data_IF_802896235065
#
_entry.id   IF_802896235065
#
_cell.length_a   1.000
_cell.length_b   1.000
_cell.length_c   1.000
_cell.angle_alpha   90.00
_cell.angle_beta   90.00
_cell.angle_gamma   90.00
#
_symmetry.space_group_name_H-M   'P 1'
#
loop_
_entity.id
_entity.type
_entity.pdbx_description
1 polymer ?
#
# COMPACT_ATOMS: atom_id res chain seq x y z
N UNK A 1 3.61 -20.41 14.76
CA UNK A 1 2.07 -19.50 15.37
C UNK A 1 2.21 -18.83 14.07
N UNK A 2 1.63 -19.24 12.90
CA UNK A 2 0.76 -18.41 12.22
C UNK A 2 0.89 -16.59 12.30
N UNK A 3 0.35 -16.07 11.81
CA UNK A 3 1.00 -14.80 11.75
C UNK A 3 -0.74 -14.37 12.76
N UNK A 4 -0.39 -13.66 14.29
CA UNK A 4 -1.15 -13.72 14.74
C UNK A 4 -2.64 -12.68 14.52
N UNK A 5 -3.90 -12.73 14.79
CA UNK A 5 -4.58 -12.08 14.26
C UNK A 5 -4.49 -10.34 15.23
N UNK A 6 -3.99 -9.92 14.44
CA UNK A 6 -4.12 -7.95 14.42
C UNK A 6 -5.24 -7.34 14.10
N UNK A 7 -6.02 -7.56 15.57
CA UNK A 7 -7.47 -6.72 15.66
C UNK A 7 -6.83 -4.91 16.41
N UNK A 8 -5.79 -5.46 16.64
CA UNK A 8 -5.42 -3.46 17.07
C UNK A 8 -4.17 -3.50 17.15
N UNK A 9 -3.62 -1.93 17.34
CA UNK A 9 -2.08 -1.83 16.77
C UNK A 9 -1.44 -2.33 17.68
N UNK A 10 -1.69 -2.83 19.34
CA UNK A 10 -0.79 -3.34 19.95
C UNK A 10 -0.20 -4.76 19.77
N UNK A 11 -1.19 -5.40 19.32
CA UNK A 11 -0.73 -6.89 18.69
C UNK A 11 0.36 -7.05 17.82
N UNK A 12 1.04 -5.93 16.79
CA UNK A 12 1.67 -5.47 15.90
C UNK A 12 3.40 -5.85 17.09
N UNK A 13 3.27 -5.61 18.60
CA UNK A 13 4.49 -5.62 19.51
C UNK A 13 5.35 -6.97 18.76
N UNK A 14 6.54 -6.65 18.65
CA UNK A 14 7.46 -8.20 18.34
C UNK A 14 7.23 -8.64 17.27
N UNK A 15 6.33 -8.03 16.01
CA UNK A 15 6.00 -8.72 14.93
C UNK A 15 7.38 -8.35 14.18
N UNK A 16 7.80 -9.19 12.95
CA UNK A 16 8.58 -8.54 11.99
C UNK A 16 7.84 -8.36 10.51
N UNK A 17 7.72 -6.77 10.39
CA UNK A 17 7.10 -6.76 9.33
C UNK A 17 7.87 -6.30 8.35
N UNK A 18 7.26 -6.70 7.12
CA UNK A 18 8.18 -6.66 5.89
C UNK A 18 8.25 -5.10 5.46
N UNK A 19 8.81 -4.26 4.91
CA UNK A 19 8.06 -3.27 4.80
C UNK A 19 9.12 -3.04 2.93
N UNK A 20 8.48 -1.76 2.30
CA UNK A 20 9.60 -1.29 1.04
C UNK A 20 10.71 -1.21 1.78
N UNK A 21 12.04 -0.59 0.91
CA UNK A 21 13.16 -0.11 0.99
C UNK A 21 12.86 1.26 0.92
N UNK A 22 12.20 1.54 1.75
CA UNK A 22 11.65 3.32 2.45
C UNK A 22 11.95 3.15 3.34
N UNK A 23 12.36 4.77 3.72
CA UNK A 23 12.51 5.30 5.11
C UNK A 23 11.25 5.59 5.35
N UNK A 24 10.39 6.16 4.79
CA UNK A 24 9.18 6.49 5.61
C UNK A 24 8.42 5.58 6.00
N UNK A 25 8.02 4.47 5.61
CA UNK A 25 7.67 3.09 5.40
C UNK A 25 8.48 2.46 6.70
N UNK A 26 9.81 2.56 6.82
CA UNK A 26 10.45 2.07 7.94
C UNK A 26 10.13 2.45 9.36
N UNK A 27 10.06 3.61 9.09
CA UNK A 27 9.14 4.49 10.55
C UNK A 27 8.34 4.25 10.83
N UNK A 28 6.89 4.30 9.87
CA UNK A 28 5.81 4.00 9.90
C UNK A 28 5.47 2.87 10.85
N UNK A 29 6.12 1.65 10.07
CA UNK A 29 5.85 0.20 10.93
C UNK A 29 6.19 0.74 12.35
N UNK A 30 7.39 0.78 12.63
CA UNK A 30 8.63 1.52 13.79
C UNK A 30 7.36 2.13 15.06
N UNK A 31 6.75 3.11 14.11
CA UNK A 31 5.88 4.21 15.22
C UNK A 31 4.69 3.35 15.42
N UNK A 32 4.19 2.33 14.60
CA UNK A 32 3.32 0.88 15.06
C UNK A 32 3.66 0.09 16.12
N UNK A 33 4.72 0.00 16.39
CA UNK A 33 5.44 -0.57 17.40
C UNK A 33 5.74 -1.62 16.98
N UNK A 34 5.95 -2.14 15.43
CA UNK A 34 6.31 -3.58 15.42
C UNK A 34 8.16 -3.73 14.37
N UNK A 35 9.14 -4.44 14.19
CA UNK A 35 10.15 -4.58 13.83
C UNK A 35 10.11 -4.39 12.12
N UNK A 36 10.08 -2.87 11.94
CA UNK A 36 10.20 -2.93 10.54
C UNK A 36 11.27 -3.94 9.89
N UNK A 37 11.19 -4.51 8.52
CA UNK A 37 12.12 -5.30 7.82
C UNK A 37 12.23 -5.13 6.40
N UNK A 38 13.47 -3.91 5.51
CA UNK A 38 12.95 -3.52 4.40
C UNK A 38 13.43 -4.63 3.57
N UNK A 39 12.95 -5.38 3.02
CA UNK A 39 12.97 -6.43 2.04
C UNK A 39 12.18 -5.98 0.63
N UNK A 40 13.04 -6.49 -0.50
CA UNK A 40 11.96 -7.06 -2.09
C UNK A 40 11.00 -7.31 -1.66
N UNK A 41 10.13 -6.97 -2.74
CA UNK A 41 8.96 -7.46 -3.12
C UNK A 41 8.84 -8.77 -3.78
N UNK A 42 9.55 -9.36 -4.13
CA UNK A 42 9.91 -10.89 -4.84
C UNK A 42 10.34 -11.54 -3.81
N UNK A 43 10.80 -11.04 -2.88
CA UNK A 43 11.49 -12.44 -1.71
C UNK A 43 9.80 -12.20 -0.59
N UNK A 44 9.16 -11.50 -0.67
CA UNK A 44 7.99 -11.87 0.64
C UNK A 44 7.57 -12.58 0.87
N UNK A 45 6.97 -13.80 -0.19
CA UNK A 45 6.61 -15.13 -0.09
C UNK A 45 7.34 -15.74 0.94
N UNK A 46 8.35 -15.84 0.17
CA UNK A 46 9.54 -17.09 1.02
C UNK A 46 9.45 -16.86 2.07
N UNK A 47 10.05 -15.53 2.49
CA UNK A 47 10.26 -14.83 3.91
C UNK A 47 9.10 -15.09 4.97
N UNK A 48 7.84 -15.03 3.86
CA UNK A 48 6.80 -15.16 5.53
C UNK A 48 6.86 -17.04 5.84
N UNK A 49 7.02 -17.81 4.71
CA UNK A 49 7.01 -19.18 4.13
C UNK A 49 8.02 -19.87 5.34
N UNK A 50 9.15 -19.29 5.21
CA UNK A 50 10.26 -19.57 5.97
C UNK A 50 10.08 -19.08 7.52
N UNK A 51 9.61 -18.13 8.22
CA UNK A 51 8.94 -17.36 9.42
C UNK A 51 10.20 -16.18 9.49
N UNK A 52 10.89 -16.29 8.28
CA UNK A 52 11.75 -14.39 8.16
C UNK A 52 11.42 -13.53 8.92
N UNK A 53 10.14 -13.33 8.05
CA UNK A 53 9.19 -12.63 8.44
C UNK A 53 8.10 -12.54 8.87
N UNK A 54 7.45 -12.24 9.73
CA UNK A 54 5.91 -12.36 10.44
C UNK A 54 4.41 -12.00 9.30
N UNK A 55 4.91 -11.24 8.57
CA UNK A 55 3.80 -9.94 7.83
C UNK A 55 4.65 -9.53 7.01
N UNK A 56 3.41 -9.03 5.93
CA UNK A 56 4.08 -7.51 5.16
C UNK A 56 2.97 -6.58 5.19
N UNK A 57 2.73 -5.55 4.53
CA UNK A 57 2.07 -4.29 3.94
C UNK A 57 1.89 -4.53 2.85
N UNK A 58 0.31 -4.83 2.12
CA UNK A 58 -0.08 -4.71 1.04
C UNK A 58 -1.90 -4.25 0.61
N UNK A 59 -1.96 -4.18 -0.78
CA UNK A 59 -3.38 -4.53 -1.13
C UNK A 59 -3.98 -5.73 -1.30
N UNK A 60 -4.97 -6.20 -1.81
CA UNK A 60 -5.92 -7.53 -1.71
C UNK A 60 -5.05 -8.13 -2.59
N UNK A 61 -4.66 -7.45 -3.67
CA UNK A 61 -4.16 -8.41 -5.17
C UNK A 61 -3.34 -8.90 -4.69
N UNK A 62 -2.07 -8.88 -3.66
CA UNK A 62 -0.94 -9.50 -3.41
C UNK A 62 -1.34 -10.81 -2.48
N UNK A 63 -2.81 -11.23 -2.44
CA UNK A 63 -2.89 -12.30 -2.13
C UNK A 63 -3.09 -13.42 -2.77
N UNK A 64 -3.48 -13.15 -3.87
CA UNK A 64 -3.96 -13.87 -5.14
C UNK A 64 -2.75 -14.05 -6.06
N UNK A 65 -2.03 -12.71 -6.37
CA UNK A 65 -1.15 -12.59 -8.11
C UNK A 65 -0.18 -12.89 -6.96
N UNK A 66 0.30 -12.69 -6.13
CA UNK A 66 1.48 -12.84 -5.58
C UNK A 66 1.47 -14.36 -4.52
N UNK A 67 0.14 -14.68 -4.36
CA UNK A 67 -0.15 -16.37 -3.68
C UNK A 67 0.03 -15.81 -2.25
N UNK A 68 0.30 -14.23 -1.59
CA UNK A 68 0.22 -14.23 -0.02
C UNK A 68 -0.58 -14.74 0.80
N UNK A 69 -1.86 -14.87 0.09
CA UNK A 69 -2.74 -15.70 1.13
C UNK A 69 -2.96 -17.12 0.88
N UNK A 70 -1.72 -17.53 0.48
CA UNK A 70 -1.30 -19.19 0.49
C UNK A 70 -0.10 -19.22 2.37
N UNK A 71 0.58 -18.39 2.44
CA UNK A 71 1.60 -18.37 3.31
C UNK A 71 0.90 -17.65 4.56
N UNK A 72 0.13 -16.66 4.61
CA UNK A 72 -0.77 -15.30 5.21
C UNK A 72 -2.33 -15.38 5.49
N UNK A 73 -2.52 -16.03 6.73
CA UNK A 73 -4.06 -16.16 6.69
C UNK A 73 -4.76 -15.00 7.15
N UNK A 74 -4.15 -14.20 7.29
CA UNK A 74 -5.14 -12.66 8.41
C UNK A 74 -4.53 -11.65 7.32
N UNK A 75 -6.06 -10.69 7.36
CA UNK A 75 -5.62 -9.46 6.12
C UNK A 75 -6.30 -8.38 7.59
N UNK A 76 -5.52 -7.21 7.94
CA UNK A 76 -5.73 -6.42 8.63
C UNK A 76 -6.42 -5.58 7.96
N UNK A 77 -7.16 -4.26 7.60
CA UNK A 77 -7.42 -3.23 7.07
C UNK A 77 -7.27 -1.85 7.84
N UNK A 78 -5.75 -1.87 8.00
CA UNK A 78 -5.61 -0.74 8.87
C UNK A 78 -5.47 0.64 7.90
N UNK A 79 -5.48 0.81 6.69
CA UNK A 79 -5.43 1.77 5.80
C UNK A 79 -4.87 2.76 6.15
N UNK A 80 -3.34 2.12 6.46
CA UNK A 80 -1.79 3.69 6.71
C UNK A 80 -1.34 4.25 5.88
N UNK A 81 -1.40 3.52 4.02
CA UNK A 81 -0.98 4.24 3.36
C UNK A 81 -1.98 3.79 1.86
N UNK A 82 -2.25 5.08 1.07
CA UNK A 82 -2.05 5.14 -0.08
C UNK A 82 -1.06 5.75 -0.96
N UNK A 83 -0.58 4.38 -2.01
CA UNK A 83 0.61 4.78 -2.76
C UNK A 83 0.30 4.60 -4.18
N UNK A 84 -0.16 5.88 -5.00
CA UNK A 84 -0.80 5.91 -6.42
C UNK A 84 0.43 4.73 -7.17
N UNK A 85 -0.28 4.31 -7.86
CA UNK A 85 0.89 3.59 -9.11
C UNK A 85 0.88 4.94 -10.50
N UNK A 86 1.96 4.63 -11.01
CA UNK A 86 1.96 5.60 -11.66
C UNK A 86 2.70 4.86 -13.25
N UNK A 87 2.23 5.09 -14.65
CA UNK A 87 2.64 4.48 -15.55
C UNK A 87 3.76 5.45 -15.76
N UNK A 88 5.20 5.20 -16.00
CA UNK A 88 6.21 5.75 -16.43
C UNK A 88 7.23 5.17 -18.16
N UNK A 89 7.56 6.59 -18.30
CA UNK A 89 8.20 6.01 -19.68
C UNK A 89 9.69 6.67 -19.85
N UNK A 90 10.97 5.94 -20.27
CA UNK A 90 12.08 6.37 -20.08
C UNK A 90 12.05 7.83 -20.99
N UNK A 91 12.36 8.75 -20.80
CA UNK A 91 12.30 9.97 -20.69
C UNK A 91 13.38 10.21 -22.51
N UNK A 92 14.38 9.24 -22.42
CA UNK A 92 15.44 9.19 -23.72
C UNK A 92 14.64 8.81 -24.59
N UNK A 93 13.99 7.68 -24.40
CA UNK A 93 13.08 7.10 -25.85
C UNK A 93 11.94 7.74 -25.87
N UNK A 94 11.33 8.16 -25.04
CA UNK A 94 10.24 9.14 -25.65
C UNK A 94 10.58 10.49 -26.19
N UNK A 95 11.60 11.27 -25.92
CA UNK A 95 12.26 12.04 -26.55
C UNK A 95 12.62 12.07 -28.30
N UNK A 96 12.70 10.63 -28.27
CA UNK A 96 13.48 9.84 -29.92
C UNK A 96 12.41 9.77 -30.62
N UNK A 97 10.86 9.87 -30.20
CA UNK A 97 9.94 9.63 -31.12
C UNK A 97 9.56 11.16 -31.82
N UNK A 98 8.96 10.82 -32.74
CA UNK A 98 7.89 12.00 -33.42
C UNK A 98 6.99 12.64 -32.93
N UNK A 99 6.51 13.78 -32.78
CA UNK A 99 5.43 14.23 -32.53
C UNK A 99 4.23 13.23 -32.73
N UNK A 100 3.90 12.61 -33.81
CA UNK A 100 2.62 11.56 -33.90
C UNK A 100 2.77 10.26 -33.34
N UNK A 101 4.06 9.83 -33.33
CA UNK A 101 4.58 8.39 -32.34
C UNK A 101 4.67 9.03 -31.10
N UNK A 102 4.79 10.01 -30.39
CA UNK A 102 4.50 10.81 -29.12
C UNK A 102 2.82 10.79 -28.67
N UNK A 103 1.99 10.95 -29.55
CA UNK A 103 0.85 11.33 -29.35
C UNK A 103 0.01 10.37 -28.93
N UNK A 104 1.05 9.17 -29.79
CA UNK A 104 0.03 7.53 -29.42
C UNK A 104 0.24 7.05 -28.36
N UNK A 105 1.43 6.92 -28.18
CA UNK A 105 1.91 6.67 -26.56
C UNK A 105 1.18 7.32 -25.51
N UNK A 106 0.76 8.56 -25.85
CA UNK A 106 0.13 9.36 -24.60
C UNK A 106 -1.94 9.02 -24.66
N UNK A 107 -1.91 8.70 -25.75
CA UNK A 107 -3.21 8.43 -26.02
C UNK A 107 -3.55 6.79 -25.33
N UNK A 108 -2.18 6.02 -25.36
CA UNK A 108 -2.56 4.78 -25.04
C UNK A 108 -2.19 4.63 -23.97
N UNK A 109 -1.32 5.48 -23.20
CA UNK A 109 -1.13 5.88 -21.67
C UNK A 109 -2.55 6.16 -20.83
N UNK A 110 -3.12 7.15 -21.30
CA UNK A 110 -4.67 7.63 -20.57
C UNK A 110 -5.35 6.44 -21.18
N UNK A 111 -5.59 6.09 -22.08
CA UNK A 111 -6.63 4.51 -22.05
C UNK A 111 -6.60 3.44 -21.04
N UNK A 112 -5.08 3.19 -21.52
CA UNK A 112 -4.67 2.09 -20.07
C UNK A 112 -5.07 2.63 -18.97
N UNK A 113 -4.91 3.51 -18.51
CA UNK A 113 -5.76 4.27 -16.65
C UNK A 113 -6.79 4.23 -16.81
N UNK A 114 -7.43 4.74 -17.77
CA UNK A 114 -9.25 4.42 -17.26
C UNK A 114 -9.75 3.08 -17.38
N UNK A 115 -8.99 1.98 -17.84
CA UNK A 115 -9.41 0.84 -18.27
C UNK A 115 -8.69 0.26 -16.77
N UNK A 116 -8.13 0.31 -16.30
CA UNK A 116 -7.63 0.23 -14.86
C UNK A 116 -8.71 0.75 -13.92
N UNK A 117 -8.62 2.29 -13.71
CA UNK A 117 -9.39 2.13 -12.71
C UNK A 117 -10.77 1.96 -12.95
N UNK A 118 -11.33 1.38 -13.96
CA UNK A 118 -12.71 1.02 -14.29
C UNK A 118 -12.85 -0.50 -13.58
N UNK A 119 -11.71 -1.24 -13.95
CA UNK A 119 -11.59 -2.68 -13.70
C UNK A 119 -10.93 -2.74 -11.63
N UNK A 120 -10.61 -1.59 -11.37
CA UNK A 120 -9.98 -1.91 -9.99
C UNK A 120 -10.41 -2.82 -9.12
N UNK A 121 -11.62 -2.04 -9.20
CA UNK A 121 -12.84 -2.15 -7.65
C UNK A 121 -13.25 -4.04 -8.12
N UNK A 122 -13.46 -4.47 -9.37
CA UNK A 122 -14.03 -5.67 -10.18
C UNK A 122 -12.76 -6.62 -9.68
N UNK A 123 -11.85 -6.32 -9.96
CA UNK A 123 -10.51 -7.16 -9.02
C UNK A 123 -10.11 -7.08 -7.77
N UNK A 124 -10.26 -6.08 -6.94
CA UNK A 124 -9.94 -6.07 -5.49
C UNK A 124 -11.10 -7.10 -4.97
N UNK A 125 -12.56 -6.98 -5.32
CA UNK A 125 -13.39 -8.52 -5.11
C UNK A 125 -13.24 -9.49 -5.54
N UNK A 126 -13.23 -9.64 -6.43
CA UNK A 126 -12.60 -11.08 -6.96
C UNK A 126 -11.24 -11.83 -6.44
N UNK A 127 -10.43 -10.64 -5.89
CA UNK A 127 -9.24 -11.11 -4.83
C UNK A 127 -9.64 -11.43 -3.24
N UNK A 128 -10.17 -10.62 -2.97
CA UNK A 128 -11.33 -11.37 -1.34
C UNK A 128 -11.82 -12.17 -1.83
N UNK A 129 -12.96 -12.67 -2.30
CA UNK A 129 -13.26 -13.82 -2.81
C UNK A 129 -12.09 -15.00 -2.47
N UNK A 130 -11.50 -15.29 -3.84
CA UNK A 130 -10.84 -15.98 -3.63
C UNK A 130 -9.80 -16.49 -2.23
N UNK A 131 -9.40 -15.28 -1.89
CA UNK A 131 -8.56 -15.34 -0.78
C UNK A 131 -9.13 -16.09 -0.14
N UNK A 132 -10.41 -15.66 0.21
CA UNK A 132 -11.44 -15.91 1.39
C UNK A 132 -11.95 -17.89 1.40
N UNK A 133 -12.22 -17.62 -0.33
CA UNK A 133 -13.10 -19.29 -0.31
C UNK A 133 -11.80 -20.00 -0.37
N UNK A 134 -10.71 -19.68 -1.27
CA UNK A 134 -9.57 -21.31 -1.93
C UNK A 134 -8.75 -20.77 -0.95
N UNK A 135 -8.31 -20.10 -0.21
CA UNK A 135 -7.26 -19.86 0.59
C UNK A 135 -6.92 -19.91 2.11
N UNK A 136 -8.55 -19.54 2.37
CA UNK A 136 -8.74 -19.59 3.79
C UNK A 136 -8.09 -18.46 4.37
N UNK A 137 -8.12 -17.28 4.00
CA UNK A 137 -7.37 -15.77 4.81
C UNK A 137 -9.13 -14.97 5.35
N UNK A 138 -8.82 -14.54 6.47
CA UNK A 138 -9.72 -14.19 7.59
C UNK A 138 -9.34 -12.36 7.11
N UNK A 139 -10.10 -11.85 6.73
CA UNK A 139 -10.68 -10.22 7.02
C UNK A 139 -10.80 -9.79 8.10
N UNK A 140 -10.16 -8.99 8.57
CA UNK A 140 -10.39 -8.30 9.68
C UNK A 140 -10.20 -6.42 9.84
N UNK A 141 -11.50 -5.95 10.08
CA UNK A 141 -11.39 -4.29 9.85
C UNK A 141 -11.20 -4.38 11.46
N UNK A 142 -10.08 -2.94 11.62
CA UNK A 142 -9.10 -2.63 12.59
C UNK A 142 -9.72 -1.24 12.82
N UNK A 143 -9.82 -0.54 14.50
CA UNK A 143 -9.72 0.60 14.89
C UNK A 143 -8.50 1.98 13.91
N UNK A 144 -8.74 2.36 12.85
CA UNK A 144 -7.67 2.80 11.92
C UNK A 144 -7.45 3.98 12.96
N UNK A 145 -7.73 4.65 13.56
CA UNK A 145 -7.46 5.72 14.59
C UNK A 145 -6.15 5.56 15.53
N UNK A 146 -6.11 4.28 15.60
CA UNK A 146 -5.19 3.41 16.66
C UNK A 146 -3.56 4.10 15.93
N UNK A 147 -3.85 3.63 14.60
CA UNK A 147 -2.70 3.73 13.73
C UNK A 147 -2.20 5.40 13.29
N UNK A 148 -3.73 5.73 13.06
CA UNK A 148 -3.81 7.43 12.29
C UNK A 148 -2.66 8.14 13.31
N UNK A 149 -2.94 7.96 14.76
CA UNK A 149 -2.45 8.53 15.85
C UNK A 149 -0.96 8.47 16.15
N UNK A 150 -0.51 7.72 15.57
CA UNK A 150 1.17 6.71 15.75
C UNK A 150 2.02 7.92 14.78
N UNK A 151 1.20 8.48 13.50
CA UNK A 151 2.11 8.73 12.59
C UNK A 151 2.15 9.91 12.00
N UNK A 152 1.45 10.81 13.43
CA UNK A 152 1.88 12.34 12.81
C UNK A 152 2.90 12.81 13.31
N UNK A 153 3.81 12.42 14.17
CA UNK A 153 5.45 12.33 14.33
C UNK A 153 6.38 12.29 13.53
N UNK A 154 5.91 10.90 12.32
CA UNK A 154 6.54 10.63 11.62
C UNK A 154 6.76 11.54 10.26
N UNK A 155 4.93 11.84 9.87
CA UNK A 155 4.75 13.15 9.09
C UNK A 155 5.44 14.32 9.33
N UNK A 156 5.28 14.94 10.40
CA UNK A 156 6.16 15.62 10.32
C UNK A 156 7.69 16.31 10.22
N UNK A 157 8.77 14.97 11.30
CA UNK A 157 9.72 14.45 10.44
C UNK A 157 10.12 14.68 9.29
N UNK A 158 8.92 13.78 8.37
CA UNK A 158 9.15 13.71 6.58
C UNK A 158 8.91 14.95 6.06
N UNK A 159 8.41 16.12 6.80
CA UNK A 159 8.21 17.32 5.96
C UNK A 159 9.11 18.07 6.47
N UNK A 160 9.66 18.07 7.89
CA UNK A 160 11.09 19.20 7.67
C UNK A 160 12.12 18.59 6.71
N UNK A 161 11.94 17.26 6.86
CA UNK A 161 13.24 16.68 6.18
C UNK A 161 13.61 16.91 4.75
N UNK A 162 12.32 17.15 3.73
CA UNK A 162 11.37 17.39 3.06
C UNK A 162 11.26 18.82 2.64
N UNK A 163 11.42 19.96 2.86
CA UNK A 163 10.62 21.38 2.68
C UNK A 163 10.12 20.97 1.33
N UNK A 164 10.55 20.52 0.07
CA UNK A 164 9.82 21.06 -1.23
C UNK A 164 8.26 20.46 -1.30
N UNK A 165 8.02 19.20 -0.59
CA UNK A 165 6.97 18.57 -0.68
C UNK A 165 5.72 19.45 0.10
N UNK A 166 5.93 20.28 1.28
CA UNK A 166 4.84 20.74 1.87
C UNK A 166 3.40 21.63 1.18
N UNK A 167 4.06 22.06 -0.06
CA UNK A 167 2.86 22.64 -0.87
C UNK A 167 1.76 21.14 -1.42
N UNK A 168 2.76 20.08 -1.69
CA UNK A 168 1.90 19.07 -1.75
C UNK A 168 1.11 18.37 -0.80
N UNK A 169 1.87 17.97 0.37
CA UNK A 169 1.06 18.08 1.46
C UNK A 169 -0.09 18.64 1.46
N UNK A 170 0.03 20.10 1.69
CA UNK A 170 -0.98 20.98 2.29
C UNK A 170 -2.37 20.70 0.81
N UNK A 171 -1.97 20.47 0.24
CA UNK A 171 -2.89 20.17 -1.22
C UNK A 171 -3.52 19.30 -1.07
N UNK A 172 -3.04 17.45 -0.53
CA UNK A 172 -3.53 16.58 0.02
C UNK A 172 -4.57 17.20 1.06
N UNK A 173 -3.95 17.40 2.03
CA UNK A 173 -4.53 17.43 3.43
C UNK A 173 -6.08 18.21 3.05
N UNK A 174 -6.03 19.27 2.02
CA UNK A 174 -7.78 20.09 1.89
C UNK A 174 -7.89 19.21 1.11
N UNK A 175 -7.92 18.15 0.38
CA UNK A 175 -8.85 17.30 -0.29
C UNK A 175 -9.20 16.83 0.29
N UNK A 176 -8.20 16.49 1.22
CA UNK A 176 -9.18 15.33 1.91
C UNK A 176 -10.27 15.44 2.97
N UNK A 177 -9.72 17.18 3.27
CA UNK A 177 -11.21 17.54 3.99
C UNK A 177 -12.32 17.95 3.60
N UNK A 178 -12.08 18.63 2.23
CA UNK A 178 -13.46 18.44 0.90
C UNK A 178 -13.90 17.02 1.46
N UNK A 179 -13.53 15.93 1.23
CA UNK A 179 -13.80 14.36 1.27
C UNK A 179 -14.70 13.97 2.11
N UNK A 180 -14.77 14.32 3.27
CA UNK A 180 -14.99 14.07 4.73
C UNK A 180 -16.41 15.00 4.91
N UNK A 181 -16.62 16.53 5.00
CA UNK A 181 -17.04 16.95 4.57
C UNK A 181 -18.36 16.37 3.77
N UNK A 182 -18.27 16.40 2.09
CA UNK A 182 -18.77 15.51 1.54
C UNK A 182 -19.90 14.32 1.81
N UNK A 183 -18.87 13.55 2.98
CA UNK A 183 -19.27 12.43 2.94
C UNK A 183 -20.29 12.14 4.40
N UNK A 184 -20.41 13.74 4.69
CA UNK A 184 -20.84 13.61 6.44
C UNK A 184 -22.66 13.93 5.75
N UNK A 185 -22.69 14.09 4.58
CA UNK A 185 -24.35 14.94 3.82
C UNK A 185 -25.17 13.52 3.58
#
# INVERSE_FOLDING_TARGET
RGLGDVYKRQDLKGLKIRVQQSPASVKMVQAFGAAATPLSFGDVYTAIQQHVIDGAENNELALTNNKHGEVAKYFSYTKHQMVPDMLVGNLKFLNSLSDEELAVFKEAARLSTEEELSCWDDQVEEAKQIAENDMGVTFIDVDISEFSNKVSNVQQEMLDANPDIQDLYDHIQAINAEYEEGSAQ
#
